data_IF_071074857919
#
_entry.id   IF_071074857919
#
_cell.length_a   1.000
_cell.length_b   1.000
_cell.length_c   1.000
_cell.angle_alpha   90.00
_cell.angle_beta   90.00
_cell.angle_gamma   90.00
#
_symmetry.space_group_name_H-M   'P 1'
#
loop_
_entity.id
_entity.type
_entity.pdbx_description
1 polymer ?
#
# COMPACT_ATOMS: atom_id res chain seq x y z
N UNK A 1 -19.96 15.17 32.84
CA UNK A 1 -19.55 15.71 31.66
C UNK A 1 -19.00 17.24 32.49
N UNK A 2 -17.62 17.41 32.51
CA UNK A 2 -17.33 18.49 32.76
C UNK A 2 -17.44 19.78 31.51
N UNK A 3 -18.16 20.77 31.79
CA UNK A 3 -18.46 21.76 30.31
C UNK A 3 -16.70 22.28 29.70
N UNK A 4 -17.28 22.42 28.04
CA UNK A 4 -15.55 22.70 27.64
C UNK A 4 -15.32 23.99 28.62
N UNK A 5 -16.15 25.12 29.21
CA UNK A 5 -15.60 26.07 30.20
C UNK A 5 -14.87 25.61 30.89
N UNK A 6 -15.33 23.99 31.76
CA UNK A 6 -14.11 24.32 32.64
C UNK A 6 -13.12 23.40 32.77
N UNK A 7 -12.70 22.42 31.30
CA UNK A 7 -11.82 22.42 30.82
C UNK A 7 -10.47 23.41 30.38
N UNK A 8 -11.18 24.48 29.45
CA UNK A 8 -10.19 25.78 29.14
C UNK A 8 -9.87 25.85 30.42
N UNK A 9 -10.55 26.74 31.69
CA UNK A 9 -10.20 27.48 32.47
C UNK A 9 -9.25 26.38 33.45
N UNK A 10 -9.35 24.75 33.29
CA UNK A 10 -8.11 24.11 34.22
C UNK A 10 -6.89 23.90 33.66
N UNK A 11 -7.28 24.36 31.88
CA UNK A 11 -6.11 24.38 31.47
C UNK A 11 -5.21 25.37 31.52
N UNK A 12 -5.82 26.77 31.52
CA UNK A 12 -5.44 28.05 31.68
C UNK A 12 -4.80 27.87 32.71
N UNK A 13 -5.00 27.34 34.14
CA UNK A 13 -4.58 27.32 35.64
C UNK A 13 -3.19 26.68 35.59
N UNK A 14 -2.80 26.00 34.51
CA UNK A 14 -1.28 24.48 34.67
C UNK A 14 -0.55 25.34 33.37
N UNK A 15 -0.53 26.84 32.17
CA UNK A 15 0.54 27.38 31.78
C UNK A 15 0.25 28.52 32.34
N UNK A 16 1.43 28.94 32.53
CA UNK A 16 1.65 30.67 32.48
C UNK A 16 1.67 31.11 30.82
N UNK A 17 0.18 30.63 30.32
CA UNK A 17 -0.11 32.11 28.95
C UNK A 17 -0.02 33.04 29.53
N UNK A 18 0.56 33.68 29.23
CA UNK A 18 0.67 35.21 28.92
C UNK A 18 -0.62 35.71 28.31
N UNK A 19 -1.96 36.26 29.00
CA UNK A 19 -2.94 36.75 28.12
C UNK A 19 -2.43 37.88 26.89
N UNK A 20 -3.32 37.76 25.84
CA UNK A 20 -3.55 38.92 25.12
C UNK A 20 -3.34 39.89 25.29
N UNK A 21 -3.97 40.41 26.00
CA UNK A 21 -3.64 41.61 27.39
C UNK A 21 -2.07 42.45 26.90
N UNK A 22 -1.02 41.89 27.12
CA UNK A 22 0.32 42.21 26.89
C UNK A 22 0.87 42.82 25.63
N UNK A 23 0.19 42.87 24.76
CA UNK A 23 1.63 42.59 23.79
C UNK A 23 0.21 43.87 22.34
N UNK A 24 -0.76 43.81 22.47
CA UNK A 24 -2.05 44.98 21.76
C UNK A 24 -1.58 45.77 22.63
N UNK A 25 -1.38 47.14 22.60
CA UNK A 25 -1.32 48.37 23.20
C UNK A 25 -2.18 48.66 24.47
N UNK A 26 -1.91 48.88 25.44
CA UNK A 26 -3.01 49.23 26.14
C UNK A 26 -4.04 49.91 25.93
N UNK A 27 -3.56 51.32 25.13
CA UNK A 27 -4.14 52.19 24.52
C UNK A 27 -5.17 52.02 24.37
N UNK A 28 -5.42 51.01 23.32
CA UNK A 28 -6.23 50.27 21.92
C UNK A 28 -7.21 49.73 22.38
N UNK A 29 -7.59 48.69 23.25
CA UNK A 29 -8.55 47.75 23.76
C UNK A 29 -8.95 48.25 25.11
N UNK A 30 -8.85 49.35 25.47
CA UNK A 30 -9.94 49.53 27.17
C UNK A 30 -10.10 51.15 27.13
N UNK A 31 -11.22 51.70 26.66
CA UNK A 31 -11.27 52.94 27.13
C UNK A 31 -12.21 53.28 28.21
N UNK A 32 -11.85 53.39 29.25
CA UNK A 32 -12.56 53.48 30.74
C UNK A 32 -13.78 52.91 31.36
N UNK A 33 -13.42 51.82 32.26
CA UNK A 33 -14.41 51.72 33.51
C UNK A 33 -14.29 52.78 34.25
N UNK A 34 -15.56 53.61 33.70
CA UNK A 34 -15.76 54.34 35.20
C UNK A 34 -16.40 54.11 36.30
N UNK A 35 -15.80 53.94 37.35
CA UNK A 35 -16.67 53.46 38.45
C UNK A 35 -17.99 53.61 38.47
N UNK A 36 -18.76 53.15 38.58
CA UNK A 36 -20.45 53.20 38.44
C UNK A 36 -20.91 52.35 37.72
N UNK A 37 -21.63 51.43 38.12
CA UNK A 37 -23.15 50.53 37.89
C UNK A 37 -22.32 49.36 36.90
N UNK A 38 -22.77 48.13 37.89
CA UNK A 38 -22.67 46.67 37.16
C UNK A 38 -23.68 46.15 36.32
N UNK A 39 -23.40 46.49 34.79
CA UNK A 39 -24.17 45.77 34.15
C UNK A 39 -23.94 46.61 32.61
N UNK A 40 -22.73 46.89 32.28
CA UNK A 40 -21.98 47.43 31.30
C UNK A 40 -21.03 45.93 30.35
N UNK A 41 -21.82 45.43 29.20
CA UNK A 41 -21.22 44.41 28.66
C UNK A 41 -20.17 45.21 28.15
N UNK A 42 -19.05 44.40 28.43
CA UNK A 42 -17.83 44.79 27.70
C UNK A 42 -17.54 45.69 25.96
N UNK A 43 -17.62 46.60 25.80
CA UNK A 43 -18.07 46.97 24.34
C UNK A 43 -16.32 46.42 23.48
N UNK A 44 -16.77 46.02 22.76
CA UNK A 44 -15.32 44.93 22.01
C UNK A 44 -14.88 45.75 20.36
N UNK A 45 -14.29 46.11 19.73
CA UNK A 45 -13.80 46.74 18.89
C UNK A 45 -13.59 45.75 17.91
N UNK A 46 -14.41 45.29 16.69
CA UNK A 46 -14.03 44.38 16.07
C UNK A 46 -14.80 42.80 16.20
N UNK A 47 -15.58 42.07 15.48
CA UNK A 47 -16.40 40.91 15.25
C UNK A 47 -15.26 39.73 15.69
N UNK A 48 -14.55 39.55 15.56
CA UNK A 48 -13.60 38.48 15.77
C UNK A 48 -12.30 38.97 17.77
N UNK A 49 -12.55 40.21 18.12
CA UNK A 49 -11.54 40.03 19.32
C UNK A 49 -13.15 40.34 20.25
N UNK A 50 -14.32 40.75 19.73
CA UNK A 50 -15.37 40.25 20.63
C UNK A 50 -15.81 38.86 20.60
N UNK A 51 -15.67 38.24 19.71
CA UNK A 51 -16.07 36.53 19.91
C UNK A 51 -14.83 35.78 20.20
N UNK A 52 -14.03 36.27 20.49
CA UNK A 52 -13.09 35.53 21.15
C UNK A 52 -13.38 36.07 22.76
N UNK A 53 -13.18 37.12 23.15
CA UNK A 53 -12.79 37.52 24.15
C UNK A 53 -14.17 37.16 25.04
N UNK A 54 -15.34 37.02 24.29
CA UNK A 54 -16.64 36.22 24.94
C UNK A 54 -16.47 35.18 25.27
N UNK A 55 -15.37 34.16 24.44
CA UNK A 55 -15.32 32.60 24.59
C UNK A 55 -14.17 32.60 25.81
N UNK A 56 -13.01 33.61 25.33
CA UNK A 56 -12.01 32.81 26.94
C UNK A 56 -12.36 33.50 28.12
N UNK A 57 -13.60 34.39 28.25
CA UNK A 57 -14.15 34.78 29.51
C UNK A 57 -15.38 33.28 30.14
N UNK A 58 -15.34 32.79 28.74
CA UNK A 58 -16.41 31.50 29.22
C UNK A 58 -18.40 32.03 29.04
N UNK A 59 -18.10 33.29 28.68
CA UNK A 59 -19.49 33.95 27.93
C UNK A 59 -20.02 33.70 26.73
N UNK A 60 -19.42 32.68 25.97
CA UNK A 60 -20.04 32.47 23.99
C UNK A 60 -20.70 31.18 24.53
N UNK A 61 -21.69 31.23 25.48
CA UNK A 61 -23.20 30.04 25.22
C UNK A 61 -23.55 30.20 23.59
N UNK A 62 -24.42 28.46 23.28
CA UNK A 62 -24.83 28.63 21.90
C UNK A 62 -25.91 30.02 21.26
N UNK A 63 -26.53 30.64 22.35
CA UNK A 63 -27.50 31.63 22.24
C UNK A 63 -27.12 33.07 22.54
N UNK A 64 -25.71 33.51 22.36
CA UNK A 64 -25.11 34.26 23.09
C UNK A 64 -25.32 35.32 21.67
N UNK A 65 -25.80 36.83 21.66
CA UNK A 65 -25.77 37.16 20.66
C UNK A 65 -24.37 38.50 20.63
N UNK A 66 -23.23 38.42 19.64
CA UNK A 66 -22.15 39.17 19.97
C UNK A 66 -22.26 40.25 19.68
N UNK A 67 -22.30 41.30 20.46
CA UNK A 67 -22.25 42.91 20.15
C UNK A 67 -20.88 43.76 20.20
N UNK A 68 -20.63 44.27 19.41
CA UNK A 68 -19.70 44.76 18.59
C UNK A 68 -19.65 46.12 18.02
N UNK A 69 -18.39 47.02 18.12
CA UNK A 69 -18.70 48.65 17.21
C UNK A 69 -17.41 48.13 15.83
N UNK A 70 -17.98 48.74 14.66
CA UNK A 70 -17.09 48.79 13.92
C UNK A 70 -16.24 49.72 14.28
N UNK A 71 -14.58 49.68 14.10
CA UNK A 71 -14.02 50.71 13.76
C UNK A 71 -14.11 51.32 12.74
N UNK A 72 -14.41 52.70 12.93
CA UNK A 72 -15.02 53.59 11.45
C UNK A 72 -13.67 53.41 9.82
N UNK A 73 -12.70 52.87 10.56
CA UNK A 73 -11.47 52.88 9.49
C UNK A 73 -11.52 51.05 9.41
N UNK A 74 -11.84 50.63 8.02
CA UNK A 74 -12.36 48.84 7.66
C UNK A 74 -10.77 48.63 7.39
N UNK A 75 -9.19 49.25 7.23
CA UNK A 75 -8.06 48.72 7.14
C UNK A 75 -7.59 48.38 8.44
N UNK A 76 -8.00 49.31 9.37
CA UNK A 76 -7.67 49.49 11.07
C UNK A 76 -8.08 47.97 11.40
N UNK A 77 -9.34 47.61 11.20
CA UNK A 77 -10.65 46.41 11.49
C UNK A 77 -9.94 45.18 10.98
N UNK A 78 -9.38 45.29 10.10
CA UNK A 78 -8.93 44.30 9.09
C UNK A 78 -7.65 43.85 9.80
N UNK A 79 -6.49 44.55 10.20
CA UNK A 79 -5.58 43.89 10.71
C UNK A 79 -5.30 43.89 12.30
N UNK A 80 -6.49 44.37 13.15
CA UNK A 80 -6.98 43.64 14.41
C UNK A 80 -6.98 42.33 14.22
N UNK A 81 -8.00 42.07 13.13
CA UNK A 81 -8.84 41.19 13.11
C UNK A 81 -7.94 39.63 12.94
N UNK A 82 -6.16 40.34 11.74
CA UNK A 82 -5.70 39.43 11.38
C UNK A 82 -4.83 39.50 11.66
N UNK A 83 -4.40 40.20 13.07
CA UNK A 83 -3.54 39.84 14.08
C UNK A 83 -3.91 38.74 15.32
N UNK A 84 -5.38 38.88 15.52
CA UNK A 84 -6.09 37.79 16.48
C UNK A 84 -5.62 36.80 16.05
N UNK A 85 -6.46 36.53 14.71
CA UNK A 85 -6.61 35.54 13.86
C UNK A 85 -5.39 34.34 13.83
N UNK A 86 -4.53 34.74 13.49
CA UNK A 86 -2.73 34.62 13.63
C UNK A 86 -2.30 34.20 15.28
N UNK A 87 -2.88 34.97 15.95
CA UNK A 87 -2.82 34.17 17.94
C UNK A 87 -3.09 33.10 18.03
N UNK A 88 -4.46 33.22 17.51
CA UNK A 88 -4.96 32.04 17.67
C UNK A 88 -4.57 30.78 17.38
N UNK A 89 -4.28 30.52 15.40
CA UNK A 89 -3.75 30.16 14.80
C UNK A 89 -2.02 29.40 15.59
N UNK A 90 -1.22 30.17 16.24
CA UNK A 90 -0.42 30.02 16.54
C UNK A 90 -0.31 29.06 18.18
N UNK A 91 -1.62 29.16 18.82
CA UNK A 91 -2.00 28.56 19.96
C UNK A 91 -2.73 27.38 19.70
N UNK A 92 -3.41 27.51 18.97
CA UNK A 92 -4.41 25.68 18.56
C UNK A 92 -3.46 24.56 17.51
N UNK A 93 -2.85 25.89 16.41
CA UNK A 93 -1.55 24.45 16.01
C UNK A 93 -0.67 23.37 16.64
N UNK A 94 -0.52 23.83 18.03
CA UNK A 94 0.35 22.81 18.96
C UNK A 94 -1.07 21.62 19.23
N UNK A 95 -2.08 21.87 19.74
CA UNK A 95 -3.50 20.91 19.78
C UNK A 95 -3.87 19.63 18.25
N UNK A 96 -3.15 20.62 17.49
CA UNK A 96 -3.52 20.33 15.67
C UNK A 96 -2.80 19.22 15.59
N UNK A 97 -1.33 18.46 16.13
CA UNK A 97 -0.52 18.34 15.31
C UNK A 97 -0.24 16.23 16.06
N UNK A 98 -0.34 15.64 15.20
CA UNK A 98 -0.74 13.97 15.10
C UNK A 98 0.75 13.06 16.22
N UNK A 99 0.11 12.77 17.33
CA UNK A 99 1.02 12.29 18.68
C UNK A 99 1.98 11.28 18.29
N UNK A 100 1.88 11.04 16.92
CA UNK A 100 3.03 9.97 16.40
C UNK A 100 3.63 10.48 15.28
N UNK A 101 3.44 11.20 14.24
CA UNK A 101 4.22 12.07 13.72
C UNK A 101 4.80 13.46 13.52
N UNK A 102 4.29 13.73 14.88
CA UNK A 102 4.64 15.19 15.58
C UNK A 102 5.29 16.51 14.38
N UNK A 103 3.56 15.99 13.70
CA UNK A 103 3.20 17.16 12.28
C UNK A 103 1.55 17.44 12.11
N UNK A 104 1.17 18.51 11.69
CA UNK A 104 -0.35 18.73 11.37
C UNK A 104 -0.66 17.65 11.17
N UNK A 105 -1.87 16.95 12.07
CA UNK A 105 -3.03 15.76 11.59
C UNK A 105 -3.08 16.05 9.83
N UNK A 106 -2.62 15.28 9.41
CA UNK A 106 -2.87 14.62 7.64
C UNK A 106 -4.11 13.42 7.72
N UNK A 107 -5.26 13.81 6.94
CA UNK A 107 -6.60 12.75 7.21
C UNK A 107 -6.48 12.28 8.46
N UNK A 108 -7.34 13.08 9.66
CA UNK A 108 -7.32 13.08 11.14
C UNK A 108 -8.43 11.53 11.36
N UNK A 109 -7.78 10.41 11.76
CA UNK A 109 -9.16 9.18 12.18
C UNK A 109 -8.94 9.65 13.96
N UNK A 110 -10.47 9.82 14.22
CA UNK A 110 -10.70 9.99 15.73
C UNK A 110 -10.88 8.41 16.23
N UNK A 111 -10.38 7.72 17.27
CA UNK A 111 -10.66 6.03 17.56
C UNK A 111 -11.53 6.09 18.61
N UNK A 112 -12.09 5.83 18.96
CA UNK A 112 -13.38 4.95 19.87
C UNK A 112 -12.57 5.53 21.27
N UNK A 113 -11.44 5.42 21.57
CA UNK A 113 -10.72 5.93 22.90
C UNK A 113 -10.63 7.34 22.87
N UNK A 114 -10.93 8.42 21.60
CA UNK A 114 -11.65 9.68 21.76
C UNK A 114 -9.54 10.33 21.20
N UNK A 115 -8.76 9.14 21.17
CA UNK A 115 -7.46 10.07 19.94
C UNK A 115 -7.71 10.45 19.02
N UNK A 116 -7.12 11.02 18.63
CA UNK A 116 -7.36 11.33 16.80
C UNK A 116 -5.77 11.61 16.23
N UNK A 117 -5.53 11.16 15.39
CA UNK A 117 -4.37 10.45 15.01
C UNK A 117 -4.28 11.01 13.03
N UNK A 118 -3.31 11.20 12.14
CA UNK A 118 -3.06 10.70 10.65
C UNK A 118 -3.54 9.60 10.70
N UNK A 119 -4.70 9.31 9.42
CA UNK A 119 -4.76 7.90 9.51
C UNK A 119 -3.57 6.88 8.74
N UNK A 120 -2.70 7.53 8.12
CA UNK A 120 -1.29 6.70 7.88
C UNK A 120 -0.40 6.31 8.85
N UNK A 121 -0.59 7.10 10.06
CA UNK A 121 -0.04 6.75 11.08
C UNK A 121 -0.97 5.80 12.49
N UNK A 122 -1.87 6.24 12.24
CA UNK A 122 -2.73 5.01 13.34
C UNK A 122 -2.77 3.51 12.74
N UNK A 123 -2.53 3.85 11.51
CA UNK A 123 -2.86 1.95 10.07
C UNK A 123 -1.16 1.75 10.99
N UNK A 124 -0.19 2.60 10.41
CA UNK A 124 1.07 2.07 10.51
C UNK A 124 0.87 1.05 12.04
N UNK A 125 -0.11 1.98 13.29
CA UNK A 125 0.70 1.62 14.81
C UNK A 125 -0.49 0.14 14.31
N UNK A 126 -1.11 -0.02 14.28
CA UNK A 126 -2.13 -0.99 13.98
C UNK A 126 -1.28 -2.39 13.10
N UNK A 127 -0.92 -2.49 12.52
CA UNK A 127 -0.19 -3.24 11.84
C UNK A 127 0.81 -4.23 12.76
N UNK A 128 0.79 -3.70 13.99
CA UNK A 128 2.03 -4.81 15.13
C UNK A 128 0.65 -4.38 16.18
N UNK A 129 -0.28 -3.58 16.59
CA UNK A 129 -1.04 -3.97 17.97
C UNK A 129 -1.88 -2.79 17.51
N UNK A 130 -3.14 -4.09 18.07
CA UNK A 130 -4.95 -3.51 18.28
C UNK A 130 -4.79 -1.90 19.17
N UNK A 131 -3.76 -1.89 19.94
CA UNK A 131 -3.98 -0.87 20.71
C UNK A 131 -3.42 0.57 20.24
N UNK A 132 -4.48 1.68 20.92
CA UNK A 132 -4.43 2.87 20.35
C UNK A 132 -2.37 3.45 20.88
N UNK A 133 -1.91 4.14 19.92
CA UNK A 133 -0.41 4.56 19.98
C UNK A 133 -0.23 5.96 21.65
N UNK A 134 -1.44 6.50 21.63
CA UNK A 134 -1.44 7.06 22.70
C UNK A 134 -1.75 6.93 23.70
N UNK A 135 -2.89 5.83 24.13
CA UNK A 135 -2.97 5.84 25.38
C UNK A 135 -3.54 4.15 25.52
N UNK A 136 -3.14 3.48 25.06
CA UNK A 136 -3.04 2.01 24.71
C UNK A 136 -4.45 1.08 25.21
N UNK A 137 -5.34 1.82 24.96
CA UNK A 137 -6.69 0.91 25.24
C UNK A 137 -6.96 0.32 23.56
N UNK A 138 -7.62 -0.53 23.77
CA UNK A 138 -7.96 -1.36 22.43
C UNK A 138 -8.68 -0.48 21.60
N UNK A 139 -8.40 -0.50 20.46
CA UNK A 139 -9.38 0.37 19.43
C UNK A 139 -9.77 -0.57 18.90
N UNK A 140 -11.64 -0.25 18.39
CA UNK A 140 -12.44 -1.69 17.86
C UNK A 140 -12.32 -1.13 16.23
N UNK A 141 -11.17 -0.63 15.04
CA UNK A 141 -11.24 -0.58 13.85
C UNK A 141 -11.02 -1.56 13.06
N UNK A 142 -11.73 -1.55 12.04
CA UNK A 142 -10.66 -2.74 10.91
C UNK A 142 -9.12 -1.93 10.44
N UNK A 143 -8.27 -3.21 10.51
CA UNK A 143 -7.14 -2.88 10.41
C UNK A 143 -6.68 -2.20 9.28
N UNK A 144 -7.80 -2.33 8.28
CA UNK A 144 -7.79 -1.80 6.73
C UNK A 144 -8.66 -0.33 6.57
N UNK A 145 -7.77 0.54 7.59
CA UNK A 145 -9.36 1.91 7.54
C UNK A 145 -9.49 3.08 6.44
N UNK A 146 -9.51 2.15 4.72
CA UNK A 146 -9.69 2.75 3.69
C UNK A 146 -11.29 2.84 3.92
N UNK A 147 -12.10 2.36 4.40
CA UNK A 147 -13.49 2.94 4.04
C UNK A 147 -14.03 3.54 5.47
N UNK A 148 -12.53 3.75 6.22
CA UNK A 148 -13.31 4.06 7.95
C UNK A 148 -13.14 5.78 7.17
N UNK A 149 -13.94 6.81 7.80
CA UNK A 149 -14.80 8.42 7.57
C UNK A 149 -13.48 9.12 7.93
N UNK A 150 -12.87 10.18 7.85
CA UNK A 150 -12.24 10.77 8.40
C UNK A 150 -13.11 11.83 9.26
N UNK A 151 -12.57 12.51 10.50
CA UNK A 151 -12.68 13.02 11.47
C UNK A 151 -12.68 14.43 10.71
N UNK A 152 -14.24 14.88 9.48
CA UNK A 152 -14.31 15.66 8.94
C UNK A 152 -14.57 17.68 9.90
N UNK A 153 -15.03 17.77 10.76
CA UNK A 153 -14.74 18.78 11.61
C UNK A 153 -13.37 19.26 11.70
N UNK A 154 -12.22 18.21 12.39
CA UNK A 154 -10.82 18.85 12.46
C UNK A 154 -9.95 18.94 10.88
N UNK A 155 -10.71 18.03 9.75
CA UNK A 155 -10.74 18.84 8.32
C UNK A 155 -10.82 19.98 8.02
N UNK A 156 -12.17 20.25 8.32
CA UNK A 156 -12.31 21.50 8.21
C UNK A 156 -11.51 22.87 8.87
N UNK A 157 -11.84 22.26 10.21
CA UNK A 157 -10.71 23.11 10.90
C UNK A 157 -9.47 23.44 10.27
N UNK A 158 -8.83 22.31 10.05
CA UNK A 158 -7.14 22.03 9.56
C UNK A 158 -7.42 23.11 8.16
N UNK A 159 -8.21 22.85 7.03
CA UNK A 159 -8.38 23.43 5.99
C UNK A 159 -8.32 25.14 5.89
N UNK A 160 -9.61 25.60 6.84
CA UNK A 160 -9.28 26.45 6.93
C UNK A 160 -8.56 27.40 7.69
N UNK A 161 -7.98 27.53 8.81
CA UNK A 161 -7.14 27.68 9.39
C UNK A 161 -5.59 27.56 8.71
N UNK A 162 -4.91 26.24 8.47
CA UNK A 162 -3.94 26.34 8.04
C UNK A 162 -3.76 26.19 6.47
N UNK A 163 -4.01 26.33 5.36
CA UNK A 163 -4.27 25.70 3.77
C UNK A 163 -3.35 25.23 3.33
N UNK A 164 -2.26 26.42 3.37
CA UNK A 164 -1.36 26.14 2.61
C UNK A 164 0.13 24.96 3.55
N UNK A 165 0.20 25.39 4.61
CA UNK A 165 0.54 24.19 5.37
C UNK A 165 0.12 23.06 5.34
N UNK A 166 -1.33 22.72 5.26
CA UNK A 166 -1.53 21.45 4.80
C UNK A 166 -1.34 21.18 3.36
N UNK A 167 -1.14 22.21 2.74
CA UNK A 167 -1.11 21.91 0.65
C UNK A 167 0.38 21.44 1.22
N UNK A 168 1.49 21.97 1.65
CA UNK A 168 2.74 21.24 1.84
C UNK A 168 3.21 20.69 2.45
N UNK A 169 2.25 19.95 3.34
CA UNK A 169 2.13 18.69 4.18
C UNK A 169 1.51 17.26 3.16
N UNK A 170 0.81 17.49 2.17
CA UNK A 170 -0.07 16.64 1.09
C UNK A 170 1.11 16.26 0.82
N UNK A 171 2.27 17.77 -0.17
CA UNK A 171 3.32 17.21 -1.02
C UNK A 171 3.81 16.53 -0.28
N UNK A 172 4.97 16.65 0.96
CA UNK A 172 5.40 15.97 2.03
C UNK A 172 4.98 14.76 2.07
N UNK A 173 4.04 14.07 2.13
CA UNK A 173 3.39 12.93 2.51
C UNK A 173 3.45 11.88 0.98
N UNK A 174 3.49 12.71 -0.09
CA UNK A 174 2.77 12.20 -1.49
C UNK A 174 4.38 11.81 -1.88
N UNK A 175 5.41 12.70 -1.83
CA UNK A 175 7.40 12.93 -1.66
C UNK A 175 7.53 11.82 -1.22
N UNK A 176 7.31 11.08 -0.15
CA UNK A 176 7.74 10.63 1.13
C UNK A 176 7.11 9.24 0.44
N UNK A 177 6.13 8.84 0.02
CA UNK A 177 5.74 7.96 -0.82
C UNK A 177 6.51 7.55 -1.97
N UNK A 178 6.80 8.22 -2.70
CA UNK A 178 7.32 8.34 -3.60
C UNK A 178 8.79 8.00 -3.45
N UNK A 179 9.78 8.62 -2.16
CA UNK A 179 10.23 8.53 -2.27
C UNK A 179 10.94 6.94 -0.90
N UNK A 180 10.02 6.47 -0.67
CA UNK A 180 10.17 5.20 0.29
C UNK A 180 10.64 4.21 -0.59
N UNK A 181 10.51 3.99 -1.96
CA UNK A 181 10.88 2.74 -2.43
C UNK A 181 12.16 3.39 -3.56
N UNK A 182 12.62 4.64 -2.91
CA UNK A 182 13.94 4.89 -3.85
C UNK A 182 13.87 4.68 -5.03
N UNK A 183 14.65 3.46 -5.00
CA UNK A 183 15.84 3.39 -6.39
C UNK A 183 15.09 1.69 -6.36
N UNK A 184 14.08 1.71 -5.89
CA UNK A 184 13.74 -0.36 -5.55
C UNK A 184 11.78 0.17 -6.04
N UNK A 185 11.78 -0.13 -6.75
CA UNK A 185 10.28 0.29 -7.43
C UNK A 185 8.88 -1.03 -7.02
N UNK A 186 10.03 -2.02 -6.69
CA UNK A 186 8.96 -3.30 -6.47
C UNK A 186 9.04 -3.64 -5.13
N UNK A 187 8.09 -4.25 -4.65
CA UNK A 187 8.37 -4.97 -3.30
C UNK A 187 8.21 -6.42 -3.74
N UNK A 188 8.66 -7.09 -2.73
CA UNK A 188 9.12 -8.78 -3.12
C UNK A 188 8.68 -9.48 -2.50
N UNK A 189 7.56 -10.25 -2.54
CA UNK A 189 6.96 -11.48 -1.93
C UNK A 189 7.88 -12.71 -1.84
N UNK A 190 8.83 -12.80 -1.08
CA UNK A 190 9.93 -14.09 -0.92
C UNK A 190 9.15 -15.61 -0.27
N UNK A 191 8.38 -16.21 -1.74
CA UNK A 191 7.62 -17.55 -0.45
C UNK A 191 7.77 -18.97 -2.27
N UNK A 192 7.60 -18.70 -3.05
CA UNK A 192 7.68 -19.29 -4.27
C UNK A 192 7.27 -18.88 -5.51
N UNK A 193 6.72 -19.65 -6.14
CA UNK A 193 6.47 -19.61 -7.55
C UNK A 193 5.38 -18.98 -7.94
N UNK A 194 5.05 -18.09 -8.74
CA UNK A 194 4.01 -17.63 -9.87
C UNK A 194 3.99 -17.73 -10.52
N UNK A 195 3.25 -17.74 -12.26
CA UNK A 195 3.77 -17.56 -13.32
C UNK A 195 2.61 -16.72 -13.88
N UNK A 196 3.55 -15.94 -15.39
CA UNK A 196 1.99 -15.35 -15.80
C UNK A 196 1.12 -15.99 -16.90
N UNK A 197 -0.31 -14.88 -16.29
CA UNK A 197 -0.89 -15.70 -16.92
C UNK A 197 -2.40 -16.43 -15.68
N UNK A 198 -1.39 -17.42 -14.53
CA UNK A 198 -1.82 -18.10 -13.50
C UNK A 198 -2.32 -16.95 -12.40
N UNK A 199 -3.53 -18.00 -12.18
CA UNK A 199 -3.97 -16.89 -10.38
C UNK A 199 -2.62 -18.01 -9.69
N UNK A 200 -2.35 -16.83 -8.27
CA UNK A 200 -1.77 -17.58 -6.85
C UNK A 200 -2.59 -16.51 -6.10
N UNK A 201 -2.61 -17.86 -4.69
CA UNK A 201 -3.54 -17.42 -3.85
C UNK A 201 -2.62 -17.72 -2.71
N UNK A 202 -2.47 -16.62 -1.84
CA UNK A 202 -1.84 -16.64 -1.28
C UNK A 202 -2.24 -16.04 0.67
N UNK A 203 -1.88 -16.81 1.10
CA UNK A 203 -2.52 -16.59 2.86
C UNK A 203 -1.34 -16.14 3.58
N UNK A 204 -1.91 -14.46 3.84
CA UNK A 204 -0.25 -13.71 4.56
C UNK A 204 -0.92 -13.38 5.57
N UNK A 205 -0.14 -14.13 6.86
CA UNK A 205 -0.03 -13.76 8.71
C UNK A 205 0.82 -12.83 9.08
N UNK A 206 2.33 -12.48 7.98
CA UNK A 206 3.20 -11.60 8.86
C UNK A 206 2.71 -10.55 8.73
N UNK A 207 3.49 -9.32 9.98
CA UNK A 207 2.89 -8.52 9.74
C UNK A 207 3.77 -7.14 8.73
N UNK A 208 5.28 -7.97 8.47
CA UNK A 208 5.89 -7.06 7.55
C UNK A 208 4.77 -7.29 6.16
N UNK A 209 4.20 -8.44 5.72
CA UNK A 209 4.13 -8.63 4.18
C UNK A 209 2.24 -8.17 4.66
N UNK A 210 1.40 -7.86 5.52
CA UNK A 210 0.35 -6.99 5.50
C UNK A 210 0.71 -5.80 5.48
N UNK A 211 1.73 -5.64 5.40
CA UNK A 211 2.27 -3.62 5.95
C UNK A 211 2.57 -3.39 4.04
N UNK A 212 3.07 -4.60 3.59
CA UNK A 212 3.44 -4.41 2.03
C UNK A 212 2.51 -4.58 1.18
N UNK A 213 1.60 -5.63 0.99
CA UNK A 213 0.24 -5.87 0.70
C UNK A 213 -0.87 -4.64 0.73
N UNK A 214 -0.86 -3.87 2.00
CA UNK A 214 -1.70 -2.55 2.12
C UNK A 214 -1.05 -1.88 1.08
N UNK A 215 0.19 -1.41 1.12
CA UNK A 215 0.91 -0.62 0.19
C UNK A 215 0.46 -0.64 -1.20
N UNK A 216 0.94 -2.24 -1.73
CA UNK A 216 0.41 -2.17 -2.85
C UNK A 216 -1.11 -2.60 -3.35
N UNK A 217 -1.68 -2.18 -2.18
CA UNK A 217 -3.49 -1.88 -2.67
C UNK A 217 -3.82 -0.83 -2.80
N UNK A 218 -3.13 0.05 -1.98
CA UNK A 218 -3.56 1.79 -1.71
C UNK A 218 -3.08 2.16 -3.43
N UNK A 219 -1.42 1.20 -3.86
CA UNK A 219 -0.93 1.99 -4.67
C UNK A 219 -1.79 1.34 -6.37
N UNK A 220 -0.50 0.65 -7.10
CA UNK A 220 -0.89 -0.10 -8.58
C UNK A 220 -1.38 -1.20 -8.58
N UNK A 221 -1.41 -2.02 -7.07
CA UNK A 221 -1.75 -3.14 -6.98
C UNK A 221 -1.05 -4.23 -7.70
N UNK A 222 0.20 -4.37 -7.53
CA UNK A 222 0.89 -5.17 -7.81
C UNK A 222 2.13 -5.45 -7.08
N UNK A 223 2.81 -6.51 -6.92
CA UNK A 223 3.76 -6.78 -6.17
C UNK A 223 4.55 -8.02 -6.78
N UNK A 224 6.20 -8.02 -6.85
CA UNK A 224 6.83 -9.34 -6.99
C UNK A 224 6.72 -10.44 -6.18
N UNK A 225 6.38 -11.86 -7.11
CA UNK A 225 6.68 -12.72 -6.11
C UNK A 225 8.00 -13.64 -6.70
N UNK A 226 8.39 -13.77 -6.03
CA UNK A 226 9.91 -14.55 -6.04
C UNK A 226 10.28 -15.89 -4.77
N UNK A 227 10.83 -17.17 -5.81
CA UNK A 227 10.82 -18.30 -4.43
C UNK A 227 12.14 -17.87 -3.91
N UNK A 228 11.94 -18.60 -2.14
CA UNK A 228 12.99 -18.68 -1.51
C UNK A 228 14.39 -19.00 -1.86
N UNK A 229 15.41 -18.81 -1.37
CA UNK A 229 16.61 -19.13 -2.13
C UNK A 229 17.16 -20.56 -0.98
N UNK A 230 16.51 -21.80 -1.27
CA UNK A 230 17.29 -22.39 -0.11
C UNK A 230 18.50 -22.68 0.20
N UNK A 231 18.79 -22.86 -0.95
CA UNK A 231 20.66 -23.49 -1.21
C UNK A 231 21.39 -22.20 -0.97
N UNK A 232 20.87 -21.29 -0.96
CA UNK A 232 21.64 -19.78 -0.85
C UNK A 232 22.91 -19.43 -1.85
N UNK A 233 22.63 -20.17 -2.97
CA UNK A 233 23.52 -20.07 -4.21
C UNK A 233 23.48 -17.96 -4.96
N UNK A 234 24.90 -18.00 -5.41
CA UNK A 234 25.46 -16.70 -5.68
C UNK A 234 24.01 -16.37 -7.18
N UNK A 235 22.73 -15.25 -6.91
CA UNK A 235 22.34 -15.16 -7.97
C UNK A 235 23.51 -14.27 -9.35
N UNK A 236 24.33 -14.77 -9.67
CA UNK A 236 24.79 -13.93 -10.86
C UNK A 236 25.45 -12.49 -10.27
N UNK A 237 24.79 -11.63 -10.99
CA UNK A 237 25.46 -10.09 -10.88
C UNK A 237 25.13 -9.49 -9.46
N UNK A 238 23.77 -9.80 -9.29
CA UNK A 238 22.68 -9.77 -7.54
C UNK A 238 23.70 -10.38 -6.26
N UNK A 239 24.73 -11.21 -6.60
CA UNK A 239 25.32 -12.00 -5.43
C UNK A 239 24.58 -12.75 -4.47
N UNK A 240 24.64 -13.10 -3.32
CA UNK A 240 23.98 -14.07 -2.32
C UNK A 240 22.86 -13.28 -2.19
N UNK A 241 21.77 -14.03 -2.14
CA UNK A 241 20.09 -13.03 -1.95
C UNK A 241 19.71 -14.44 -1.18
N UNK A 242 18.68 -14.45 0.10
CA UNK A 242 17.94 -14.90 0.50
C UNK A 242 16.52 -15.58 -0.56
N UNK A 243 16.34 -14.97 -2.25
CA UNK A 243 15.88 -15.43 -2.72
C UNK A 243 16.34 -15.37 -4.55
N UNK A 244 15.40 -15.90 -5.46
CA UNK A 244 16.31 -16.39 -6.30
C UNK A 244 15.56 -15.34 -7.00
N UNK A 245 16.58 -15.13 -8.10
CA UNK A 245 16.50 -13.55 -8.79
C UNK A 245 15.43 -13.42 -10.19
N UNK A 246 14.96 -14.71 -10.60
CA UNK A 246 13.80 -14.73 -11.52
C UNK A 246 12.32 -14.50 -10.61
N UNK A 247 11.29 -13.66 -10.78
CA UNK A 247 10.21 -13.95 -10.22
C UNK A 247 9.04 -13.27 -11.49
N UNK A 248 8.18 -13.43 -11.09
CA UNK A 248 6.46 -12.82 -11.61
C UNK A 248 6.35 -11.50 -10.82
N UNK A 249 5.61 -10.66 -11.59
CA UNK A 249 5.41 -9.47 -11.41
C UNK A 249 3.58 -10.24 -11.25
N UNK A 250 2.69 -10.24 -10.16
CA UNK A 250 1.28 -10.24 -9.87
C UNK A 250 0.59 -9.38 -9.49
N UNK A 251 -0.95 -8.87 -9.93
CA UNK A 251 -1.37 -8.22 -9.28
C UNK A 251 -2.45 -8.77 -8.78
N UNK A 252 -2.72 -7.81 -7.65
CA UNK A 252 -4.26 -8.08 -6.45
C UNK A 252 -5.48 -8.23 -7.70
N UNK A 253 -6.24 -9.13 -7.63
CA UNK A 253 -7.40 -9.25 -8.42
C UNK A 253 -8.41 -8.97 -6.71
N UNK A 254 -8.11 -9.53 -5.92
CA UNK A 254 -9.26 -9.87 -4.66
C UNK A 254 -8.19 -9.79 -3.49
N UNK A 255 -8.64 -8.99 -2.06
CA UNK A 255 -7.64 -9.26 -1.22
C UNK A 255 -8.77 -9.17 0.06
N UNK A 256 -9.26 -10.10 1.21
CA UNK A 256 -9.87 -10.39 1.69
C UNK A 256 -9.06 -9.90 3.27
N UNK A 257 -9.35 -9.78 4.50
CA UNK A 257 -9.07 -9.23 5.79
C UNK A 257 -10.08 -10.77 6.97
N UNK A 258 -9.47 -11.45 7.38
CA UNK A 258 -9.86 -12.01 8.37
C UNK A 258 -9.97 -12.29 9.83
N UNK A 259 -10.57 -12.45 10.32
CA UNK A 259 -11.12 -11.75 11.80
C UNK A 259 -9.66 -12.39 12.89
N UNK A 260 -8.83 -13.11 12.22
CA UNK A 260 -7.61 -13.88 13.23
C UNK A 260 -6.25 -12.96 12.22
N UNK A 261 -6.38 -12.03 12.05
CA UNK A 261 -5.51 -10.92 11.30
C UNK A 261 -4.98 -11.80 10.31
N UNK A 262 -5.06 -13.11 9.95
CA UNK A 262 -4.80 -13.39 8.50
C UNK A 262 -5.31 -13.04 7.35
N UNK A 263 -4.57 -12.70 6.25
CA UNK A 263 -5.09 -11.85 4.86
C UNK A 263 -5.24 -13.27 3.72
N UNK A 264 -6.37 -13.27 3.11
CA UNK A 264 -6.50 -14.35 1.72
C UNK A 264 -6.73 -13.26 0.42
N UNK A 265 -5.18 -13.30 -0.19
CA UNK A 265 -5.16 -12.55 -1.29
C UNK A 265 -5.04 -13.45 -2.71
N UNK A 266 -5.82 -13.03 -3.08
CA UNK A 266 -6.43 -13.69 -4.75
C UNK A 266 -4.98 -12.93 -5.97
N UNK A 267 -4.22 -13.15 -6.53
CA UNK A 267 -3.63 -12.60 -7.60
C UNK A 267 -3.31 -13.35 -8.95
N UNK A 268 -3.33 -12.36 -10.06
CA UNK A 268 -2.96 -12.60 -11.38
C UNK A 268 -1.41 -12.76 -12.20
N UNK A 269 -0.58 -13.56 -12.32
CA UNK A 269 0.37 -13.53 -12.93
C UNK A 269 0.49 -12.50 -13.97
N UNK A 270 1.08 -11.39 -13.94
CA UNK A 270 1.40 -10.42 -14.87
C UNK A 270 2.71 -10.36 -15.98
N UNK A 271 3.56 -10.67 -15.49
CA UNK A 271 4.92 -10.77 -16.67
C UNK A 271 5.96 -11.57 -15.39
N UNK A 272 6.99 -11.57 -16.11
CA UNK A 272 8.40 -12.29 -15.61
C UNK A 272 9.40 -10.84 -15.42
N UNK A 273 10.01 -11.28 -14.36
CA UNK A 273 10.92 -10.30 -14.25
C UNK A 273 12.65 -10.69 -13.49
N UNK A 274 13.72 -10.02 -13.73
CA UNK A 274 15.12 -10.38 -12.94
C UNK A 274 15.21 -9.49 -12.04
N UNK A 275 15.33 -9.73 -10.73
CA UNK A 275 16.04 -8.68 -9.72
C UNK A 275 17.35 -8.24 -10.16
N UNK A 276 17.93 -7.17 -10.41
CA UNK A 276 18.82 -6.37 -11.02
C UNK A 276 19.79 -5.48 -9.68
N UNK A 277 18.88 -5.25 -8.51
CA UNK A 277 19.46 -4.82 -6.93
C UNK A 277 18.35 -4.98 -6.34
N UNK A 278 18.67 -5.45 -5.24
CA UNK A 278 17.50 -5.68 -3.78
C UNK A 278 17.89 -4.72 -3.02
N UNK A 279 16.98 -4.31 -1.61
CA UNK A 279 17.47 -4.00 -0.28
C UNK A 279 15.95 -4.60 0.40
N UNK A 280 15.76 -3.73 1.79
CA UNK A 280 14.90 -4.04 2.66
C UNK A 280 13.87 -2.78 3.09
N UNK A 281 13.08 -3.05 3.22
CA UNK A 281 12.05 -1.52 3.18
C UNK A 281 11.13 -2.24 4.88
N UNK A 282 11.02 -2.22 5.76
CA UNK A 282 10.25 -2.13 7.06
C UNK A 282 10.26 -3.51 6.75
N UNK A 283 11.07 -4.22 7.22
CA UNK A 283 11.20 -5.84 7.09
C UNK A 283 10.97 -6.76 5.82
N UNK A 284 10.39 -5.98 4.73
CA UNK A 284 10.12 -6.83 3.50
C UNK A 284 11.40 -6.18 2.57
N UNK A 285 11.38 -7.62 1.52
CA UNK A 285 12.29 -7.65 0.23
C UNK A 285 11.71 -6.37 -0.68
N UNK A 286 12.53 -5.60 -1.45
CA UNK A 286 12.46 -4.86 -2.15
C UNK A 286 13.32 -5.02 -3.66
N UNK A 287 12.96 -4.57 -4.36
CA UNK A 287 13.88 -4.89 -5.81
C UNK A 287 13.84 -3.75 -6.76
N UNK A 288 14.47 -3.36 -7.30
CA UNK A 288 14.57 -2.86 -9.21
C UNK A 288 14.69 -4.24 -10.02
N UNK A 289 13.50 -3.88 -10.53
CA UNK A 289 13.75 -5.19 -11.34
C UNK A 289 13.46 -4.70 -13.21
N UNK A 290 14.01 -5.78 -13.76
CA UNK A 290 13.66 -5.82 -15.52
C UNK A 290 13.00 -6.67 -16.00
N UNK A 291 12.16 -6.24 -16.48
CA UNK A 291 10.86 -7.04 -17.33
C UNK A 291 11.84 -8.21 -18.43
N UNK A 292 11.88 -9.66 -18.14
CA UNK A 292 12.32 -10.48 -19.05
C UNK A 292 10.82 -10.81 -20.05
N UNK A 293 11.44 -10.26 -21.22
CA UNK A 293 10.61 -10.44 -22.39
C UNK A 293 10.84 -11.79 -23.67
N UNK A 294 10.21 -12.38 -24.12
CA UNK A 294 10.31 -13.21 -25.04
C UNK A 294 10.99 -12.41 -26.22
N UNK A 295 11.78 -13.58 -26.78
CA UNK A 295 12.40 -13.03 -28.02
C UNK A 295 11.38 -13.00 -29.45
N UNK A 296 11.76 -12.17 -30.61
CA UNK A 296 10.94 -11.58 -31.18
C UNK A 296 10.48 -13.18 -32.57
N UNK A 297 9.31 -13.20 -32.81
CA UNK A 297 8.61 -14.45 -33.66
C UNK A 297 9.65 -14.48 -34.39
N UNK A 298 10.61 -13.73 -35.08
CA UNK A 298 11.39 -13.99 -36.40
C UNK A 298 12.70 -14.74 -35.82
N UNK A 299 12.53 -14.31 -34.73
CA UNK A 299 13.54 -15.18 -34.11
C UNK A 299 13.31 -16.92 -33.55
N UNK A 300 12.40 -16.98 -33.03
CA UNK A 300 11.63 -18.35 -32.69
C UNK A 300 11.26 -18.69 -34.14
N UNK A 301 11.06 -18.54 -35.19
CA UNK A 301 11.03 -19.22 -36.53
C UNK A 301 12.35 -19.30 -37.19
N UNK A 302 13.41 -18.93 -36.85
CA UNK A 302 14.59 -19.18 -37.26
C UNK A 302 15.04 -20.38 -36.49
N UNK A 303 14.61 -20.14 -34.69
CA UNK A 303 15.12 -21.42 -33.86
C UNK A 303 14.39 -22.45 -34.15
N UNK A 304 13.56 -22.75 -34.72
CA UNK A 304 12.59 -24.22 -34.63
C UNK A 304 13.08 -24.50 -36.16
N UNK A 305 13.36 -23.65 -37.85
CA UNK A 305 13.51 -24.18 -38.67
C UNK A 305 14.78 -24.78 -38.91
N UNK A 306 15.94 -24.17 -38.10
CA UNK A 306 16.67 -24.72 -37.60
C UNK A 306 17.00 -25.92 -36.98
N UNK A 307 16.44 -26.08 -35.74
CA UNK A 307 16.19 -27.53 -35.29
C UNK A 307 15.52 -28.50 -36.20
N UNK A 308 14.28 -28.11 -36.34
CA UNK A 308 13.63 -29.07 -37.72
C UNK A 308 13.97 -29.74 -38.95
N UNK A 309 15.27 -28.72 -39.16
CA UNK A 309 16.16 -29.17 -40.51
C UNK A 309 17.21 -30.27 -40.00
N UNK A 310 17.48 -30.59 -38.74
CA UNK A 310 18.28 -31.88 -38.71
C UNK A 310 18.29 -32.96 -38.78
N UNK A 311 19.34 -33.77 -38.90
CA UNK A 311 18.78 -35.04 -39.35
C UNK A 311 18.76 -35.56 -38.10
N UNK A 312 17.69 -37.41 -39.09
CA UNK A 312 16.79 -37.87 -38.03
C UNK A 312 17.43 -38.30 -36.55
N UNK A 313 17.09 -38.42 -35.29
CA UNK A 313 17.67 -39.07 -34.21
C UNK A 313 17.79 -40.55 -34.50
N UNK A 314 18.33 -41.09 -33.34
CA UNK A 314 17.92 -42.24 -33.48
C UNK A 314 17.05 -42.34 -32.21
N UNK A 315 16.34 -43.32 -32.46
CA UNK A 315 15.17 -43.80 -31.73
C UNK A 315 14.90 -43.73 -29.97
N UNK A 316 15.94 -43.85 -29.58
CA UNK A 316 16.84 -43.52 -28.05
C UNK A 316 16.84 -42.32 -27.57
N UNK A 317 17.32 -41.24 -28.78
CA UNK A 317 17.62 -39.92 -28.45
C UNK A 317 16.26 -39.37 -28.13
N UNK A 318 15.85 -39.32 -26.78
CA UNK A 318 14.61 -38.61 -26.44
C UNK A 318 14.88 -37.04 -26.93
N UNK A 319 16.26 -36.46 -26.45
CA UNK A 319 16.33 -34.61 -26.30
C UNK A 319 16.65 -34.64 -27.89
N UNK A 320 16.71 -35.04 -28.86
CA UNK A 320 16.90 -34.90 -30.17
C UNK A 320 15.20 -34.94 -30.84
N UNK A 321 15.24 -35.95 -30.19
CA UNK A 321 13.36 -36.19 -30.76
C UNK A 321 12.97 -34.76 -30.32
N UNK A 322 12.49 -34.69 -29.44
CA UNK A 322 11.85 -33.42 -29.00
C UNK A 322 12.22 -32.30 -29.68
N UNK A 323 13.67 -32.11 -29.68
CA UNK A 323 14.32 -30.72 -30.54
C UNK A 323 13.96 -30.86 -31.75
N UNK A 324 13.88 -31.45 -32.23
CA UNK A 324 13.14 -31.40 -33.96
C UNK A 324 11.79 -31.60 -33.94
N UNK A 325 10.83 -31.78 -33.13
CA UNK A 325 9.31 -30.89 -33.29
C UNK A 325 8.72 -29.52 -33.51
N UNK A 326 8.10 -29.34 -34.24
CA UNK A 326 7.72 -28.24 -34.84
C UNK A 326 6.92 -27.44 -33.29
N UNK A 327 6.37 -25.92 -33.21
CA UNK A 327 6.45 -25.41 -31.97
C UNK A 327 5.03 -25.84 -31.34
N UNK A 328 3.97 -26.15 -32.93
CA UNK A 328 2.59 -26.49 -32.76
C UNK A 328 2.49 -28.32 -32.31
N UNK A 329 4.01 -29.06 -32.71
CA UNK A 329 3.96 -30.48 -32.71
C UNK A 329 4.43 -30.48 -31.21
N UNK A 330 4.88 -30.05 -30.60
CA UNK A 330 5.50 -29.61 -28.83
C UNK A 330 4.14 -29.31 -28.33
N UNK A 331 3.26 -28.57 -28.47
CA UNK A 331 2.16 -27.76 -27.80
C UNK A 331 1.05 -29.04 -28.04
N UNK A 332 0.34 -29.76 -28.82
CA UNK A 332 -0.03 -30.29 -29.38
C UNK A 332 -0.04 -31.98 -28.58
N UNK A 333 1.69 -32.61 -28.26
CA UNK A 333 1.85 -33.46 -27.20
C UNK A 333 1.46 -33.18 -26.20
N UNK A 334 1.70 -32.03 -25.43
CA UNK A 334 1.43 -31.26 -24.09
C UNK A 334 -0.36 -31.56 -24.10
N UNK A 335 -1.37 -30.87 -24.93
CA UNK A 335 -2.50 -30.95 -25.09
C UNK A 335 -3.08 -32.31 -24.92
N UNK A 336 -2.88 -33.27 -25.71
CA UNK A 336 -2.90 -34.77 -25.74
C UNK A 336 -2.49 -35.63 -24.47
N UNK A 337 -1.58 -34.84 -24.20
CA UNK A 337 -1.17 -35.74 -22.52
C UNK A 337 -2.31 -35.50 -21.71
N UNK A 338 -2.63 -33.88 -21.67
CA UNK A 338 -3.79 -33.46 -20.99
C UNK A 338 -4.87 -34.27 -20.85
N UNK A 339 -5.40 -34.69 -22.29
CA UNK A 339 -6.64 -35.05 -22.37
C UNK A 339 -6.42 -36.66 -22.05
N UNK A 340 -5.45 -37.32 -22.69
CA UNK A 340 -5.27 -38.69 -21.80
C UNK A 340 -5.24 -38.74 -20.12
N UNK A 341 -4.61 -38.17 -19.58
CA UNK A 341 -4.61 -37.72 -18.03
C UNK A 341 -6.00 -37.28 -17.39
N UNK A 342 -6.56 -36.44 -18.30
CA UNK A 342 -8.23 -36.96 -17.36
C UNK A 342 -8.83 -37.58 -18.09
N UNK A 343 -8.80 -38.33 -19.05
CA UNK A 343 -9.71 -39.50 -19.25
C UNK A 343 -9.36 -41.25 -18.06
N UNK A 344 -8.28 -40.99 -17.68
CA UNK A 344 -7.75 -41.46 -16.32
C UNK A 344 -8.00 -41.16 -15.24
N UNK A 345 -8.87 -40.06 -14.89
CA UNK A 345 -9.27 -39.06 -13.43
C UNK A 345 -7.55 -38.88 -12.59
N UNK A 346 -6.69 -38.72 -13.55
CA UNK A 346 -5.65 -38.08 -12.72
C UNK A 346 -5.73 -37.01 -11.36
N UNK A 347 -5.42 -37.69 -10.60
CA UNK A 347 -5.99 -36.92 -9.06
C UNK A 347 -5.48 -35.48 -9.04
N UNK A 348 -4.43 -35.35 -9.00
CA UNK A 348 -3.58 -33.65 -9.57
C UNK A 348 -4.35 -32.81 -10.63
N UNK A 349 -4.90 -33.50 -11.54
CA UNK A 349 -6.26 -32.92 -12.98
C UNK A 349 -7.81 -32.81 -12.28
N UNK A 350 -8.53 -32.30 -11.10
CA UNK A 350 -9.45 -32.85 -11.09
C UNK A 350 -10.09 -30.97 -11.41
N UNK A 351 -11.65 -30.89 -11.28
CA UNK A 351 -12.39 -29.80 -11.72
C UNK A 351 -12.18 -28.82 -10.89
N UNK A 352 -11.71 -28.95 -9.92
CA UNK A 352 -11.38 -27.71 -8.79
C UNK A 352 -10.02 -26.72 -9.49
N UNK A 353 -8.89 -27.72 -9.78
CA UNK A 353 -8.43 -27.00 -10.53
C UNK A 353 -7.94 -25.95 -12.05
N UNK A 354 -9.11 -26.90 -13.02
CA UNK A 354 -9.66 -26.31 -14.10
C UNK A 354 -10.10 -25.10 -13.79
N UNK A 355 -11.66 -25.39 -12.55
CA UNK A 355 -12.25 -24.20 -12.20
C UNK A 355 -11.20 -22.73 -11.96
N UNK A 356 -10.27 -23.29 -11.40
CA UNK A 356 -9.21 -21.77 -10.86
C UNK A 356 -8.62 -21.37 -11.79
N UNK A 357 -7.73 -22.18 -12.31
CA UNK A 357 -6.85 -22.19 -13.80
C UNK A 357 -7.46 -22.25 -15.27
N UNK A 358 -8.62 -22.16 -15.40
CA UNK A 358 -9.29 -22.54 -16.68
C UNK A 358 -8.86 -23.97 -17.74
N UNK A 359 -8.98 -24.24 -18.62
CA UNK A 359 -8.65 -25.04 -19.24
C UNK A 359 -7.05 -25.17 -19.82
N UNK A 360 -6.62 -26.24 -20.47
CA UNK A 360 -5.17 -25.68 -21.60
C UNK A 360 -5.26 -24.88 -22.25
N UNK A 361 -4.79 -23.84 -22.38
CA UNK A 361 -4.49 -22.83 -23.06
C UNK A 361 -4.16 -23.57 -24.61
N UNK A 362 -4.64 -22.79 -25.77
CA UNK A 362 -4.45 -22.79 -27.39
C UNK A 362 -2.73 -22.24 -27.65
N UNK A 363 -2.52 -21.19 -26.66
CA UNK A 363 -1.57 -20.09 -26.92
C UNK A 363 -0.20 -20.90 -26.18
N UNK A 364 0.78 -20.74 -27.41
CA UNK A 364 2.23 -21.56 -26.89
C UNK A 364 2.79 -20.99 -26.13
N UNK A 365 2.51 -19.61 -25.90
CA UNK A 365 3.54 -18.59 -24.53
C UNK A 365 2.85 -18.99 -23.61
N UNK A 366 1.22 -19.37 -23.31
CA UNK A 366 1.11 -19.23 -22.15
C UNK A 366 0.68 -21.07 -21.43
N UNK A 367 0.82 -21.96 -22.25
CA UNK A 367 0.40 -23.39 -22.07
C UNK A 367 1.99 -23.59 -20.90
N UNK A 368 2.99 -23.53 -21.46
CA UNK A 368 3.88 -23.80 -20.51
C UNK A 368 4.06 -23.43 -19.06
N UNK A 369 3.22 -22.17 -18.84
CA UNK A 369 3.05 -21.90 -17.52
C UNK A 369 1.75 -22.43 -17.02
N UNK A 370 0.60 -22.50 -17.31
CA UNK A 370 0.08 -23.37 -16.87
C UNK A 370 -0.12 -24.61 -16.51
N UNK A 371 0.70 -25.31 -17.57
CA UNK A 371 0.89 -26.69 -17.18
C UNK A 371 1.89 -26.67 -16.12
N UNK A 372 3.24 -25.92 -16.34
CA UNK A 372 3.73 -25.68 -14.60
C UNK A 372 2.84 -25.57 -13.41
N UNK A 373 1.53 -24.82 -13.43
CA UNK A 373 1.01 -24.28 -12.44
C UNK A 373 0.13 -25.69 -11.59
N UNK A 374 -0.13 -26.68 -12.50
CA UNK A 374 -0.96 -28.16 -12.26
C UNK A 374 0.03 -29.08 -11.81
N UNK A 375 1.32 -29.33 -12.54
CA UNK A 375 2.07 -30.37 -12.67
C UNK A 375 1.97 -30.14 -10.79
N UNK A 376 2.46 -31.76 -10.31
CA UNK A 376 2.88 -32.24 -9.19
C UNK A 376 4.88 -32.30 -8.75
N UNK A 377 5.42 -31.16 -9.72
CA UNK A 377 6.78 -31.36 -9.89
C UNK A 377 7.17 -30.54 -8.78
N UNK A 378 8.60 -30.60 -8.59
CA UNK A 378 9.66 -30.00 -7.79
C UNK A 378 9.65 -28.10 -8.23
N UNK A 379 9.82 -27.38 -7.51
CA UNK A 379 9.41 -26.26 -7.95
C UNK A 379 11.17 -25.54 -8.35
N UNK A 380 12.25 -26.07 -7.90
CA UNK A 380 13.43 -25.86 -9.01
C UNK A 380 12.80 -26.28 -10.39
N UNK A 381 12.45 -27.28 -10.95
CA UNK A 381 12.31 -27.61 -11.78
C UNK A 381 11.52 -26.43 -12.74
N UNK A 382 10.73 -26.07 -11.98
CA UNK A 382 9.43 -25.21 -12.32
C UNK A 382 10.36 -23.50 -12.32
N UNK A 383 11.27 -23.38 -11.72
CA UNK A 383 11.65 -22.21 -11.94
C UNK A 383 12.63 -21.68 -13.31
N UNK A 384 12.94 -22.94 -13.94
CA UNK A 384 13.62 -22.68 -15.04
C UNK A 384 12.92 -22.06 -16.44
N UNK A 385 11.39 -22.18 -16.16
CA UNK A 385 10.46 -22.01 -16.98
C UNK A 385 10.84 -19.81 -16.87
N UNK A 386 10.76 -19.06 -15.82
CA UNK A 386 11.32 -17.99 -15.64
C UNK A 386 12.15 -17.43 -16.19
N UNK A 387 13.38 -18.34 -16.51
CA UNK A 387 14.57 -17.65 -16.95
C UNK A 387 14.70 -17.95 -18.68
N UNK A 388 13.38 -19.02 -18.68
CA UNK A 388 14.00 -18.72 -20.90
C UNK A 388 13.20 -17.82 -21.50
N UNK A 389 13.93 -17.11 -22.55
CA UNK A 389 13.12 -16.51 -23.19
C UNK A 389 12.55 -16.82 -24.24
N UNK A 390 12.45 -17.65 -24.87
CA UNK A 390 11.88 -18.63 -26.21
C UNK A 390 10.55 -19.60 -25.53
N UNK A 391 9.72 -18.91 -26.42
CA UNK A 391 8.44 -19.65 -25.94
C UNK A 391 8.73 -21.43 -26.62
N UNK A 392 9.11 -21.54 -27.21
CA UNK A 392 9.42 -23.07 -28.03
C UNK A 392 10.69 -23.63 -26.91
N UNK A 393 11.55 -23.31 -26.41
CA UNK A 393 12.34 -23.67 -25.54
C UNK A 393 11.23 -24.20 -24.40
N UNK A 394 10.74 -23.04 -23.66
CA UNK A 394 9.67 -23.49 -22.88
C UNK A 394 8.59 -24.98 -23.39
N UNK A 395 8.38 -24.76 -24.13
CA UNK A 395 7.45 -26.09 -25.10
C UNK A 395 8.38 -27.44 -24.80
N UNK A 396 9.21 -27.14 -25.07
CA UNK A 396 10.72 -28.67 -25.20
C UNK A 396 10.42 -28.62 -23.38
N UNK A 397 11.02 -27.68 -22.21
CA UNK A 397 10.79 -28.32 -20.94
C UNK A 397 9.87 -28.88 -20.71
N UNK A 398 8.18 -28.21 -21.17
CA UNK A 398 7.13 -29.51 -20.72
C UNK A 398 7.29 -30.62 -21.44
N UNK A 399 7.37 -31.04 -22.76
CA UNK A 399 7.64 -32.35 -23.09
C UNK A 399 8.87 -33.18 -22.49
N UNK A 400 9.81 -32.42 -22.46
CA UNK A 400 10.78 -33.48 -21.47
C UNK A 400 9.95 -33.87 -20.13
N UNK A 401 9.04 -33.22 -19.43
CA UNK A 401 8.63 -33.92 -18.29
C UNK A 401 7.31 -34.72 -18.31
N UNK A 402 6.60 -33.89 -19.71
CA UNK A 402 5.44 -35.14 -20.43
C UNK A 402 6.43 -36.74 -20.83
N UNK A 403 7.64 -37.16 -20.78
CA UNK A 403 8.58 -37.73 -21.57
C UNK A 403 8.75 -38.73 -20.07
N UNK A 404 9.44 -37.72 -19.06
CA UNK A 404 9.90 -38.31 -17.65
C UNK A 404 8.58 -38.97 -17.32
N UNK A 405 7.56 -38.58 -17.52
CA UNK A 405 5.98 -39.10 -16.34
C UNK A 405 5.85 -40.13 -17.27
N UNK A 406 5.71 -40.28 -18.12
CA UNK A 406 5.29 -41.72 -19.62
C UNK A 406 6.21 -42.83 -18.82
N UNK A 407 8.10 -42.33 -18.70
CA UNK A 407 8.48 -43.92 -18.82
C UNK A 407 8.46 -44.38 -17.72
N UNK A 408 8.34 -42.65 -15.93
CA UNK A 408 8.22 -43.46 -14.88
C UNK A 408 6.38 -44.11 -14.57
N UNK A 409 5.99 -44.78 -15.52
CA UNK A 409 4.69 -44.56 -15.23
C UNK A 409 4.48 -46.78 -16.02
N UNK A 410 5.44 -47.46 -16.61
CA UNK A 410 5.33 -48.29 -17.24
C UNK A 410 6.97 -49.31 -16.54
#
# INVERSE_FOLDING_TARGET
MESIAEVVAKQNSLSEMQTVNEQLSADMMLQHISEGNSSANPTYRGRLVATYNAAASGQLSYDTDIHYESIGDPVNEKNIDDGVLAQLMDTCHKELDCQVCYNLMLDPVTTSCGHTLCRKCLVRSLDHSLHCPVCRRMVLLPPSLHSHPSNKTLTSLLEGLCPEIMAARREAAAMEETSAMGEFDTPLFVVTLGFPGCPTFLRVFEPRYKLMLRRAIEGNRTFGIVMYNQTNTSQGELGHSHFMQYGTLLRIENAQNMPDGTSIIETRGVSRFKVVASGTLDGYAVGRVERVEDVPLAEEEAIETQETSLPPAAENDVEGQISRMTTQQLLDLGHSFIQRMQARSAPWLHQGILQAYGGPPDDASVFPYWFASILPINDVAKYQMLQTTSVRQRLKITARWIKLMESQRW
#
